data_IF_075423625994
#
_entry.id   IF_075423625994
#
_cell.length_a   1.000
_cell.length_b   1.000
_cell.length_c   1.000
_cell.angle_alpha   90.00
_cell.angle_beta   90.00
_cell.angle_gamma   90.00
#
_symmetry.space_group_name_H-M   'P 1'
#
loop_
_entity.id
_entity.type
_entity.pdbx_description
1 polymer ?
#
# COMPACT_ATOMS: atom_id res chain seq x y z
N UNK A 1 3.13 16.80 -12.93
CA UNK A 1 4.08 16.09 -13.56
C UNK A 1 4.10 15.64 -15.16
N UNK A 2 2.97 14.65 -14.85
CA UNK A 2 2.70 14.36 -16.19
C UNK A 2 3.77 13.09 -16.73
N UNK A 3 4.82 12.71 -15.97
CA UNK A 3 5.76 11.81 -15.84
C UNK A 3 5.91 10.47 -16.47
N UNK A 4 5.57 9.27 -17.22
CA UNK A 4 5.47 8.23 -17.20
C UNK A 4 7.07 7.64 -16.80
N UNK A 5 6.25 6.10 -15.93
CA UNK A 5 7.35 5.51 -15.07
C UNK A 5 8.30 4.63 -16.45
N UNK A 6 8.98 4.59 -16.42
CA UNK A 6 9.96 3.93 -17.05
C UNK A 6 10.46 2.39 -17.42
N UNK A 7 11.10 1.81 -17.94
CA UNK A 7 12.00 0.33 -17.53
C UNK A 7 13.45 1.09 -16.93
N UNK A 8 14.12 -0.10 -15.99
CA UNK A 8 14.89 0.32 -14.99
C UNK A 8 15.72 0.67 -16.38
N UNK A 9 16.58 1.94 -16.32
CA UNK A 9 18.00 1.90 -17.23
C UNK A 9 18.98 0.91 -17.17
N UNK A 10 19.54 0.22 -15.87
CA UNK A 10 20.49 -0.44 -15.73
C UNK A 10 20.25 -1.90 -16.45
N UNK A 11 19.02 -2.13 -16.77
CA UNK A 11 18.44 -3.33 -17.33
C UNK A 11 19.15 -3.80 -18.60
N UNK A 12 19.42 -5.00 -19.12
CA UNK A 12 19.38 -5.38 -20.74
C UNK A 12 18.68 -4.98 -21.51
N UNK A 13 18.34 -4.24 -22.84
CA UNK A 13 17.84 -4.26 -23.86
C UNK A 13 17.09 -5.80 -23.50
N UNK A 14 15.36 -5.10 -24.19
CA UNK A 14 14.22 -6.61 -23.91
C UNK A 14 14.78 -7.54 -24.78
N UNK A 15 15.47 -7.40 -25.98
CA UNK A 15 16.22 -8.26 -26.78
C UNK A 15 17.20 -9.67 -26.23
N UNK A 16 18.28 -8.65 -25.49
CA UNK A 16 19.24 -9.34 -24.74
C UNK A 16 18.79 -9.91 -23.04
N UNK A 17 17.28 -9.67 -22.85
CA UNK A 17 16.98 -10.47 -21.98
C UNK A 17 17.36 -11.99 -21.35
N UNK A 18 17.04 -12.71 -20.62
CA UNK A 18 17.49 -14.20 -20.65
C UNK A 18 15.70 -14.61 -20.78
N UNK A 19 16.07 -16.04 -21.36
CA UNK A 19 13.94 -16.57 -21.51
C UNK A 19 13.15 -16.55 -20.50
N UNK A 20 13.85 -16.70 -19.33
CA UNK A 20 13.40 -16.52 -17.92
C UNK A 20 12.63 -15.45 -18.11
N UNK A 21 12.80 -14.51 -18.47
CA UNK A 21 12.22 -13.06 -18.43
C UNK A 21 11.02 -13.19 -19.37
N UNK A 22 10.64 -13.90 -20.21
CA UNK A 22 9.91 -14.17 -20.67
C UNK A 22 7.98 -14.65 -20.60
N UNK A 23 8.82 -15.52 -19.03
CA UNK A 23 7.76 -16.55 -18.47
C UNK A 23 6.13 -15.76 -17.97
N UNK A 24 5.17 -16.66 -18.70
CA UNK A 24 4.36 -16.37 -18.75
C UNK A 24 3.60 -16.53 -17.04
N UNK A 25 3.10 -14.52 -16.53
CA UNK A 25 3.03 -14.74 -15.04
C UNK A 25 1.40 -14.16 -15.12
N UNK A 26 0.39 -14.61 -14.17
CA UNK A 26 -0.82 -14.38 -14.17
C UNK A 26 -0.74 -13.74 -12.38
N UNK A 27 -2.11 -12.84 -12.19
CA UNK A 27 -2.42 -12.18 -11.31
C UNK A 27 -3.79 -12.02 -11.19
N UNK A 28 -4.50 -12.66 -10.13
CA UNK A 28 -5.66 -12.57 -10.15
C UNK A 28 -6.55 -11.20 -9.25
N UNK A 29 -7.12 -10.47 -9.63
CA UNK A 29 -7.55 -9.70 -8.91
C UNK A 29 -6.85 -8.38 -9.14
N UNK A 30 -6.94 -7.47 -9.75
CA UNK A 30 -6.64 -5.80 -10.10
C UNK A 30 -6.43 -4.92 -8.46
N UNK A 31 -6.40 -5.42 -7.46
CA UNK A 31 -6.22 -4.80 -6.03
C UNK A 31 -4.66 -4.18 -5.93
N UNK A 32 -4.37 -3.63 -4.99
CA UNK A 32 -3.10 -2.82 -4.30
C UNK A 32 -1.85 -4.13 -4.56
N UNK A 33 -2.33 -5.01 -3.57
CA UNK A 33 -1.80 -6.32 -3.92
C UNK A 33 -0.72 -6.81 -5.29
N UNK A 34 -1.80 -7.24 -5.89
CA UNK A 34 -1.28 -7.42 -7.28
C UNK A 34 -0.84 -6.32 -8.48
N UNK A 35 -1.74 -5.15 -7.95
CA UNK A 35 -0.97 -3.99 -8.96
C UNK A 35 0.91 -4.01 -8.36
N UNK A 36 0.92 -3.90 -7.06
CA UNK A 36 2.53 -3.76 -6.34
C UNK A 36 3.17 -5.13 -6.94
N UNK A 37 2.54 -6.43 -7.04
CA UNK A 37 3.10 -7.28 -7.09
C UNK A 37 3.46 -7.29 -8.53
N UNK A 38 2.71 -6.85 -9.56
CA UNK A 38 3.11 -6.75 -10.90
C UNK A 38 3.99 -5.51 -11.21
N UNK A 39 3.80 -4.79 -10.84
CA UNK A 39 4.76 -3.67 -10.69
C UNK A 39 6.46 -4.04 -10.63
N UNK A 40 6.78 -4.64 -9.50
CA UNK A 40 7.59 -5.06 -8.98
C UNK A 40 8.55 -6.21 -9.83
N UNK A 41 7.50 -7.13 -10.69
CA UNK A 41 7.78 -7.88 -11.19
C UNK A 41 8.38 -7.20 -12.47
N UNK A 42 7.45 -6.05 -12.88
CA UNK A 42 7.45 -5.67 -14.12
C UNK A 42 9.00 -4.76 -14.53
N UNK A 43 9.16 -4.06 -13.13
CA UNK A 43 10.67 -3.55 -12.87
C UNK A 43 11.56 -4.54 -12.99
N UNK A 44 11.43 -5.82 -12.42
CA UNK A 44 12.85 -6.82 -12.53
C UNK A 44 13.25 -7.08 -14.16
N UNK A 45 12.33 -6.90 -14.69
CA UNK A 45 12.13 -7.38 -16.72
C UNK A 45 11.45 -8.15 -16.94
N UNK A 46 10.63 -8.66 -16.36
CA UNK A 46 9.28 -9.52 -16.85
C UNK A 46 8.22 -9.15 -18.09
N UNK A 47 8.24 -9.58 -18.74
CA UNK A 47 7.99 -9.18 -20.12
C UNK A 47 6.45 -9.60 -20.99
N UNK A 48 5.97 -10.62 -19.81
CA UNK A 48 4.78 -11.19 -19.84
C UNK A 48 4.13 -11.46 -18.66
N UNK A 49 3.27 -10.49 -18.10
CA UNK A 49 2.92 -9.97 -17.15
C UNK A 49 1.04 -9.88 -17.22
N UNK A 50 0.07 -10.56 -16.49
CA UNK A 50 -0.96 -10.01 -17.13
C UNK A 50 -1.88 -10.28 -15.66
N UNK A 51 -3.13 -9.14 -15.27
CA UNK A 51 -3.83 -9.33 -14.22
C UNK A 51 -5.04 -9.57 -14.65
N UNK A 52 -5.46 -10.83 -13.95
CA UNK A 52 -6.92 -10.73 -14.66
C UNK A 52 -8.34 -9.87 -13.34
N UNK A 53 -8.91 -9.59 -13.62
CA UNK A 53 -9.62 -8.80 -12.70
C UNK A 53 -11.31 -9.08 -12.99
N UNK A 54 -12.15 -9.37 -11.98
CA UNK A 54 -13.56 -10.30 -12.53
C UNK A 54 -14.33 -9.14 -12.73
N UNK A 55 -14.31 -7.96 -12.24
CA UNK A 55 -14.92 -6.88 -12.37
C UNK A 55 -15.09 -5.86 -13.87
N UNK A 56 -15.74 -4.79 -14.07
CA UNK A 56 -14.89 -4.14 -15.37
C UNK A 56 -14.20 -2.51 -14.68
N UNK A 57 -13.89 -2.73 -13.55
CA UNK A 57 -13.08 -1.73 -13.11
C UNK A 57 -11.96 -2.13 -12.28
N UNK A 58 -10.96 -1.33 -12.30
CA UNK A 58 -9.41 -1.63 -11.68
C UNK A 58 -9.42 -0.99 -10.21
N UNK A 59 -8.61 -2.01 -9.13
CA UNK A 59 -8.18 -1.05 -8.85
C UNK A 59 -8.83 -1.42 -7.19
N UNK A 60 -9.44 -2.28 -7.07
CA UNK A 60 -10.24 -3.21 -6.20
C UNK A 60 -10.73 -1.99 -5.27
N UNK A 61 -10.84 -2.45 -3.98
CA UNK A 61 -11.49 -1.90 -2.89
C UNK A 61 -10.82 -0.56 -2.52
N UNK A 62 -9.85 0.30 -2.98
CA UNK A 62 -9.57 1.52 -3.23
C UNK A 62 -10.11 2.30 -4.13
N UNK A 63 -10.64 1.32 -5.01
CA UNK A 63 -11.88 1.70 -6.50
C UNK A 63 -13.58 1.43 -6.16
N UNK A 64 -13.99 0.37 -5.43
CA UNK A 64 -15.09 0.16 -5.15
C UNK A 64 -15.43 0.95 -3.83
N UNK A 65 -14.50 0.31 -2.75
CA UNK A 65 -15.54 0.71 -1.37
C UNK A 65 -14.87 2.47 -1.08
N UNK A 66 -13.78 2.24 -1.03
CA UNK A 66 -12.88 3.93 -0.35
C UNK A 66 -13.54 5.27 -0.48
N UNK A 67 -14.58 5.71 -0.34
CA UNK A 67 -15.15 6.67 -0.45
C UNK A 67 -14.65 8.07 -1.53
N UNK A 68 -15.15 9.13 -2.37
CA UNK A 68 -14.80 9.60 -3.43
C UNK A 68 -13.87 10.80 -2.66
N UNK A 69 -14.46 11.07 -1.22
CA UNK A 69 -14.04 12.52 -0.47
C UNK A 69 -12.73 12.04 0.17
N UNK A 70 -12.54 11.15 0.34
CA UNK A 70 -10.75 10.21 1.29
C UNK A 70 -10.08 9.71 -0.21
N UNK A 71 -10.48 9.33 -0.78
CA UNK A 71 -9.32 8.75 -2.23
C UNK A 71 -9.97 9.21 -3.77
N UNK A 72 -9.67 10.11 -4.18
CA UNK A 72 -10.25 10.55 -5.37
C UNK A 72 -9.86 9.56 -6.26
N UNK A 73 -10.81 9.01 -7.30
CA UNK A 73 -10.33 7.84 -8.27
C UNK A 73 -9.14 7.94 -9.38
N UNK A 74 -9.21 9.52 -9.88
CA UNK A 74 -8.01 9.48 -10.63
C UNK A 74 -6.38 9.23 -9.96
N UNK A 75 -6.55 9.22 -8.31
CA UNK A 75 -5.25 8.85 -7.65
C UNK A 75 -5.08 7.35 -8.34
N UNK A 76 -6.01 6.20 -8.07
CA UNK A 76 -6.20 4.89 -8.34
C UNK A 76 -5.90 4.58 -10.06
N UNK A 77 -6.32 5.40 -10.91
CA UNK A 77 -5.90 5.58 -12.15
C UNK A 77 -4.66 6.01 -12.68
N UNK A 78 -3.88 7.13 -12.02
CA UNK A 78 -2.70 7.60 -12.09
C UNK A 78 -1.87 6.54 -11.35
N UNK A 79 -1.70 5.54 -10.63
CA UNK A 79 -1.22 4.59 -9.89
C UNK A 79 -0.74 3.07 -11.03
N UNK A 80 -1.91 2.83 -11.78
CA UNK A 80 -2.43 2.02 -12.48
C UNK A 80 -2.12 2.43 -13.62
N UNK A 81 -1.89 4.00 -14.52
CA UNK A 81 -1.17 3.97 -15.71
C UNK A 81 0.37 3.97 -15.22
N UNK A 82 0.49 3.75 -14.22
CA UNK A 82 2.39 3.93 -14.32
C UNK A 82 2.69 2.83 -14.06
N UNK A 83 1.94 1.91 -13.51
CA UNK A 83 2.70 0.39 -13.66
C UNK A 83 2.33 -0.24 -15.13
N UNK A 84 0.96 0.20 -16.19
CA UNK A 84 1.10 0.43 -17.27
C UNK A 84 1.86 0.47 -18.14
N UNK A 85 2.96 1.35 -17.92
CA UNK A 85 4.17 2.03 -18.47
C UNK A 85 5.40 1.08 -18.38
N UNK A 86 4.70 0.01 -17.98
CA UNK A 86 6.43 -1.06 -17.60
C UNK A 86 5.91 -2.27 -18.43
N UNK A 87 4.52 -1.99 -19.30
CA UNK A 87 4.08 -3.03 -20.31
C UNK A 87 3.34 -4.42 -19.44
N UNK A 88 2.64 -3.80 -17.99
CA UNK A 88 1.57 -4.57 -17.34
C UNK A 88 0.54 -5.04 -18.39
N UNK A 89 0.02 -5.79 -18.44
CA UNK A 89 -1.12 -5.86 -18.78
C UNK A 89 -2.57 -6.43 -17.81
N UNK A 90 -3.86 -5.79 -17.94
CA UNK A 90 -4.58 -6.44 -17.06
C UNK A 90 -6.18 -6.34 -17.92
N UNK A 91 -6.91 -7.67 -17.82
CA UNK A 91 -7.91 -8.00 -18.47
C UNK A 91 -9.09 -8.27 -17.19
N UNK A 92 -9.60 -7.19 -17.44
CA UNK A 92 -10.97 -7.30 -16.87
C UNK A 92 -12.01 -8.42 -17.26
N UNK A 93 -13.50 -8.31 -16.58
CA UNK A 93 -14.33 -9.39 -16.96
C UNK A 93 -14.13 -10.83 -16.85
N UNK A 94 -12.92 -11.29 -16.23
CA UNK A 94 -12.26 -12.19 -15.70
C UNK A 94 -12.28 -12.76 -14.56
N UNK A 95 -12.58 -13.99 -13.99
CA UNK A 95 -12.70 -14.40 -12.97
C UNK A 95 -11.92 -15.95 -12.27
N UNK A 96 -11.51 -15.80 -11.24
CA UNK A 96 -10.89 -17.15 -10.54
C UNK A 96 -12.44 -17.97 -9.85
N UNK A 97 -12.62 -18.87 -10.59
CA UNK A 97 -13.98 -19.81 -10.47
C UNK A 97 -14.00 -21.07 -11.38
N UNK A 98 -14.08 -21.90 -10.61
CA UNK A 98 -14.20 -23.13 -11.55
C UNK A 98 -14.97 -23.18 -12.99
N UNK A 99 -15.94 -22.31 -13.32
CA UNK A 99 -16.73 -22.66 -14.63
C UNK A 99 -15.71 -21.44 -15.41
N UNK A 100 -14.31 -20.59 -14.96
CA UNK A 100 -13.92 -19.70 -16.03
C UNK A 100 -12.61 -19.87 -15.94
N UNK A 101 -11.76 -19.10 -14.61
CA UNK A 101 -10.31 -19.52 -14.75
C UNK A 101 -9.51 -20.42 -13.33
N UNK A 102 -9.30 -21.28 -13.28
CA UNK A 102 -8.09 -21.97 -12.25
C UNK A 102 -7.06 -22.07 -12.42
N UNK A 103 -6.14 -22.51 -10.99
CA UNK A 103 -4.94 -22.92 -11.17
C UNK A 103 -4.96 -23.85 -12.30
N UNK A 104 -5.58 -24.77 -12.47
CA UNK A 104 -5.25 -25.89 -13.47
C UNK A 104 -4.84 -25.27 -14.90
N UNK A 105 -6.56 -24.66 -15.26
CA UNK A 105 -6.28 -24.29 -16.50
C UNK A 105 -5.50 -23.14 -16.42
N UNK A 106 -4.69 -22.29 -15.91
CA UNK A 106 -3.62 -21.81 -15.82
C UNK A 106 -2.39 -22.56 -16.28
N UNK A 107 -2.30 -23.75 -15.57
CA UNK A 107 -0.70 -24.61 -15.90
C UNK A 107 -1.14 -25.12 -16.99
N UNK A 108 -2.06 -25.37 -17.80
CA UNK A 108 -2.32 -25.99 -18.76
C UNK A 108 -1.76 -25.02 -20.00
N UNK A 109 -2.11 -23.34 -19.97
CA UNK A 109 -2.15 -22.42 -20.92
C UNK A 109 -0.75 -21.99 -20.61
N UNK A 110 0.44 -22.91 -19.79
CA UNK A 110 1.45 -22.66 -20.08
C UNK A 110 1.86 -21.33 -19.38
N UNK A 111 1.20 -20.59 -18.03
CA UNK A 111 1.45 -19.95 -16.80
C UNK A 111 2.43 -20.51 -16.11
N UNK A 112 3.67 -19.69 -15.57
CA UNK A 112 4.90 -20.27 -14.80
C UNK A 112 4.76 -19.80 -13.33
N UNK A 113 3.91 -19.14 -13.32
CA UNK A 113 3.26 -18.49 -11.70
C UNK A 113 2.53 -17.58 -11.81
N UNK A 114 1.66 -17.85 -10.85
CA UNK A 114 0.35 -17.02 -10.37
C UNK A 114 0.34 -16.73 -8.87
N UNK A 115 -0.14 -15.20 -8.78
CA UNK A 115 -0.29 -14.52 -7.95
C UNK A 115 -1.97 -14.29 -7.72
N UNK A 116 -2.19 -14.39 -6.38
CA UNK A 116 -3.33 -14.26 -6.07
C UNK A 116 -3.79 -13.07 -4.96
N UNK A 117 -4.89 -12.32 -5.71
CA UNK A 117 -4.31 -11.36 -4.91
C UNK A 117 -6.14 -10.33 -4.88
N UNK A 118 -7.27 -11.64 -4.74
CA UNK A 118 -8.56 -11.28 -5.27
C UNK A 118 -9.14 -10.20 -4.11
N UNK A 119 -8.47 -10.25 -2.73
CA UNK A 119 -8.83 -9.70 -1.48
C UNK A 119 -10.37 -10.44 -1.07
N UNK A 120 -10.88 -10.10 0.17
CA UNK A 120 -12.34 -10.73 0.85
C UNK A 120 -13.39 -10.36 -0.80
N UNK A 121 -13.61 -11.00 -1.49
CA UNK A 121 -15.19 -10.37 -2.21
C UNK A 121 -16.32 -10.57 -1.67
N UNK A 122 -17.01 -11.47 -1.21
CA UNK A 122 -18.29 -11.34 -0.39
C UNK A 122 -18.40 -11.06 0.95
N UNK A 123 -19.51 -10.18 1.39
CA UNK A 123 -19.80 -9.93 3.07
C UNK A 123 -19.98 -10.89 3.84
N UNK A 124 -19.67 -10.46 5.36
CA UNK A 124 -19.76 -11.73 6.25
C UNK A 124 -21.65 -11.06 7.09
N UNK A 125 -22.02 -12.23 6.15
CA UNK A 125 -23.68 -12.32 6.62
C UNK A 125 -23.93 -12.77 8.01
N UNK A 126 -24.79 -11.88 8.35
CA UNK A 126 -25.86 -12.51 9.42
C UNK A 126 -27.18 -13.40 9.39
N UNK A 127 -27.26 -14.10 10.04
CA UNK A 127 -28.99 -14.81 9.32
C UNK A 127 -29.92 -13.97 10.32
N UNK A 128 -29.93 -13.04 10.55
CA UNK A 128 -31.10 -12.06 10.84
C UNK A 128 -31.55 -11.12 9.96
N UNK A 129 -30.78 -11.03 9.09
CA UNK A 129 -30.96 -10.49 8.16
C UNK A 129 -30.99 -11.25 6.50
N UNK A 130 -31.42 -12.77 6.64
CA UNK A 130 -31.84 -13.50 5.40
C UNK A 130 -32.99 -12.69 4.86
N UNK A 131 -33.07 -12.86 3.54
CA UNK A 131 -34.54 -12.30 2.81
C UNK A 131 -34.84 -10.65 2.81
N UNK A 132 -33.77 -10.01 3.41
CA UNK A 132 -33.82 -8.49 3.02
C UNK A 132 -33.77 -8.41 1.75
N UNK A 133 -34.17 -7.53 1.17
CA UNK A 133 -33.74 -6.57 0.21
C UNK A 133 -33.25 -5.13 0.10
N UNK A 134 -32.33 -4.79 -0.80
CA UNK A 134 -32.27 -2.89 -1.02
C UNK A 134 -33.33 -1.96 -0.97
N UNK A 135 -34.72 -2.36 -1.80
CA UNK A 135 -36.16 -1.86 -1.86
C UNK A 135 -36.75 -1.85 -0.46
N UNK A 136 -35.81 -3.04 0.56
CA UNK A 136 -36.84 -2.77 2.26
C UNK A 136 -35.97 -1.88 2.54
N UNK A 137 -34.89 -1.36 2.15
CA UNK A 137 -33.81 -0.55 2.59
C UNK A 137 -32.53 -1.35 3.48
N UNK A 138 -32.27 -2.70 3.40
CA UNK A 138 -30.86 -3.26 4.04
C UNK A 138 -30.06 -3.29 3.08
N UNK A 139 -28.76 -3.29 3.50
CA UNK A 139 -27.59 -3.22 2.20
C UNK A 139 -26.49 -3.88 3.44
N UNK A 140 -25.38 -4.50 2.99
CA UNK A 140 -24.36 -5.33 3.09
C UNK A 140 -23.12 -3.76 2.98
N UNK A 141 -22.75 -3.39 3.16
CA UNK A 141 -20.84 -2.68 2.89
C UNK A 141 -20.76 -3.32 1.26
N UNK A 142 -20.52 -4.21 1.00
CA UNK A 142 -20.22 -4.68 -0.57
C UNK A 142 -21.18 -4.07 -1.36
N UNK A 143 -22.90 -4.34 -0.88
CA UNK A 143 -23.68 -3.60 -1.97
C UNK A 143 -23.54 -2.08 -2.17
N UNK A 144 -23.61 -1.35 -0.48
CA UNK A 144 -23.90 -0.16 -0.52
C UNK A 144 -22.56 1.01 -1.13
N UNK A 145 -21.61 1.17 -0.84
CA UNK A 145 -20.08 1.33 -0.90
C UNK A 145 -19.86 1.70 -2.46
N UNK A 146 -19.89 0.48 -2.97
CA UNK A 146 -20.24 0.06 -4.61
C UNK A 146 -21.09 0.99 -5.37
N UNK A 147 -22.12 1.00 -4.87
CA UNK A 147 -23.25 2.12 -5.76
C UNK A 147 -22.95 3.55 -5.71
N UNK A 148 -22.47 3.63 -4.21
CA UNK A 148 -22.18 4.88 -3.99
C UNK A 148 -20.82 5.54 -4.80
N UNK A 149 -19.85 4.76 -4.56
CA UNK A 149 -18.75 4.80 -5.29
C UNK A 149 -18.54 5.01 -7.19
N UNK A 150 -19.76 3.91 -7.74
CA UNK A 150 -20.80 4.50 -8.80
C UNK A 150 -20.40 5.74 -9.24
N UNK A 151 -21.33 6.17 -8.48
CA UNK A 151 -22.58 7.41 -8.95
C UNK A 151 -21.41 8.22 -8.36
N UNK A 152 -20.47 8.42 -7.61
CA UNK A 152 -19.70 9.43 -7.35
C UNK A 152 -18.29 9.66 -7.90
N UNK A 153 -17.61 8.06 -8.41
CA UNK A 153 -16.20 8.21 -9.30
C UNK A 153 -16.46 8.20 -10.59
N UNK A 154 -16.35 9.52 -10.87
CA UNK A 154 -16.10 9.85 -12.57
C UNK A 154 -15.27 8.87 -13.25
N UNK A 155 -15.22 8.10 -14.16
CA UNK A 155 -14.43 6.75 -14.92
C UNK A 155 -14.08 5.93 -14.47
N UNK A 156 -14.47 5.29 -12.98
CA UNK A 156 -14.70 4.03 -12.73
C UNK A 156 -15.64 3.17 -13.09
N UNK A 157 -17.13 3.93 -14.06
CA UNK A 157 -17.74 2.98 -14.86
C UNK A 157 -18.22 3.57 -16.01
N UNK A 158 -18.45 3.41 -17.11
CA UNK A 158 -19.19 3.97 -18.04
C UNK A 158 -20.45 3.82 -17.78
N UNK A 159 -21.05 3.34 -17.16
CA UNK A 159 -22.40 3.86 -16.72
C UNK A 159 -22.41 5.45 -15.70
N UNK A 160 -23.89 5.74 -16.09
CA UNK A 160 -24.49 7.09 -15.18
C UNK A 160 -24.59 6.25 -14.38
N UNK A 161 -24.42 5.78 -13.27
CA UNK A 161 -25.40 5.09 -11.72
C UNK A 161 -25.33 6.52 -10.96
N UNK A 162 -26.63 6.54 -10.62
CA UNK A 162 -27.24 7.68 -9.60
C UNK A 162 -26.91 7.32 -8.02
N UNK A 163 -26.39 8.36 -7.33
CA UNK A 163 -26.35 7.88 -6.28
C UNK A 163 -27.91 7.28 -5.58
N UNK A 164 -27.14 5.98 -4.53
CA UNK A 164 -28.45 5.77 -3.63
C UNK A 164 -29.27 6.71 -3.17
N UNK A 165 -30.55 6.33 -3.43
CA UNK A 165 -31.78 7.54 -2.49
C UNK A 165 -31.43 6.87 -1.06
N UNK A 166 -30.92 7.21 -0.10
CA UNK A 166 -31.32 7.54 1.40
C UNK A 166 -31.76 8.03 1.88
N UNK A 167 -33.10 8.06 2.73
CA UNK A 167 -33.61 9.04 3.21
C UNK A 167 -34.03 8.39 4.88
N UNK A 168 -34.50 9.43 5.76
CA UNK A 168 -34.57 8.70 7.34
C UNK A 168 -33.36 9.14 7.84
N UNK A 169 -33.48 7.57 9.15
CA UNK A 169 -32.87 7.00 9.78
C UNK A 169 -32.25 5.87 8.91
N UNK A 170 -30.08 6.07 9.26
CA UNK A 170 -29.65 4.70 8.92
C UNK A 170 -28.95 4.11 9.81
N UNK A 171 -29.42 3.30 10.58
CA UNK A 171 -28.36 2.28 10.93
C UNK A 171 -27.15 1.79 10.65
N UNK A 172 -25.89 1.59 10.91
CA UNK A 172 -24.56 1.13 10.28
C UNK A 172 -24.27 0.13 11.61
N UNK A 173 -24.07 -0.86 11.05
CA UNK A 173 -23.91 -1.91 11.91
C UNK A 173 -22.22 -2.38 11.76
N UNK A 174 -21.58 -2.00 12.77
CA UNK A 174 -19.88 -2.47 12.58
C UNK A 174 -19.12 -1.09 13.65
N UNK A 175 -18.07 -1.54 13.43
CA UNK A 175 -16.67 -0.32 14.14
C UNK A 175 -15.54 -0.37 13.30
N UNK A 176 -15.32 -0.77 12.67
CA UNK A 176 -14.42 -1.10 11.60
C UNK A 176 -14.46 -0.12 10.59
N UNK A 177 -13.08 0.11 9.42
CA UNK A 177 -13.39 1.45 8.43
C UNK A 177 -14.26 1.37 7.88
N UNK A 178 -15.01 0.23 7.14
CA UNK A 178 -15.92 -0.20 6.66
C UNK A 178 -17.42 0.83 7.45
N UNK A 179 -17.09 0.58 8.27
CA UNK A 179 -18.91 1.06 8.81
C UNK A 179 -18.45 2.88 9.20
N UNK A 180 -17.30 2.98 9.15
CA UNK A 180 -17.38 4.35 9.32
C UNK A 180 -17.78 5.36 7.94
N UNK A 181 -17.11 4.45 7.02
CA UNK A 181 -17.04 4.96 5.50
C UNK A 181 -18.63 4.50 5.01
N UNK A 182 -19.19 3.72 5.56
CA UNK A 182 -20.76 3.34 5.07
C UNK A 182 -21.93 4.65 5.98
N UNK A 183 -21.25 5.08 7.36
CA UNK A 183 -22.13 6.09 7.97
C UNK A 183 -21.98 7.23 7.21
N UNK A 184 -20.51 8.18 6.63
CA UNK A 184 -20.24 9.31 6.04
C UNK A 184 -20.46 9.32 4.52
N UNK A 185 -21.10 8.22 3.90
CA UNK A 185 -21.55 7.95 2.66
C UNK A 185 -22.43 8.12 2.76
N UNK A 186 -23.63 7.56 3.47
CA UNK A 186 -25.01 7.57 3.84
C UNK A 186 -25.75 8.91 3.85
N UNK A 187 -24.87 9.94 4.27
CA UNK A 187 -24.92 11.26 4.53
C UNK A 187 -24.55 12.27 2.81
N UNK A 188 -23.94 11.85 2.22
CA UNK A 188 -24.05 11.95 0.87
C UNK A 188 -24.74 11.52 0.14
N UNK A 189 -25.66 10.10 0.61
CA UNK A 189 -26.97 9.60 0.06
C UNK A 189 -27.96 10.37 0.09
N UNK A 190 -28.06 11.47 0.94
CA UNK A 190 -29.38 12.31 1.21
C UNK A 190 -29.94 11.58 3.19
N UNK A 191 -29.55 10.80 3.65
CA UNK A 191 -29.68 10.82 5.19
C UNK A 191 -29.89 11.54 6.29
N UNK A 192 -31.13 11.68 7.19
CA UNK A 192 -31.19 12.79 7.77
C UNK A 192 -30.76 12.49 8.92
N UNK A 193 -30.27 11.25 9.66
CA UNK A 193 -29.18 11.09 10.52
C UNK A 193 -28.94 9.60 10.53
N UNK A 194 -27.90 9.05 11.27
CA UNK A 194 -26.91 7.75 11.14
C UNK A 194 -26.44 7.39 12.61
N UNK A 195 -26.70 6.44 12.98
CA UNK A 195 -26.52 5.71 13.74
C UNK A 195 -25.50 4.44 13.25
N UNK A 196 -24.02 4.84 13.99
CA UNK A 196 -22.98 3.68 14.22
C UNK A 196 -23.36 2.76 15.44
N UNK A 197 -23.51 1.39 15.40
CA UNK A 197 -24.06 0.65 16.27
C UNK A 197 -23.56 -0.79 16.54
N UNK A 198 -22.77 -0.78 17.33
CA UNK A 198 -21.58 -1.75 18.25
C UNK A 198 -21.29 -2.78 19.08
N UNK A 199 -21.56 -3.94 18.78
CA UNK A 199 -21.79 -4.48 20.27
C UNK A 199 -20.22 -4.57 21.53
N UNK A 200 -19.78 -3.85 21.17
CA UNK A 200 -18.80 -3.57 22.60
C UNK A 200 -18.73 -1.82 22.34
N UNK A 201 -17.60 -1.75 23.51
CA UNK A 201 -17.25 -0.21 23.48
C UNK A 201 -16.38 0.94 23.43
N UNK A 202 -16.75 2.02 23.19
CA UNK A 202 -16.04 2.71 22.43
C UNK A 202 -14.64 2.35 22.37
N UNK A 203 -13.75 2.08 23.30
CA UNK A 203 -12.57 1.52 23.36
C UNK A 203 -12.30 0.72 22.65
N UNK A 204 -13.31 -0.82 22.29
CA UNK A 204 -13.06 -1.40 21.28
C UNK A 204 -13.76 -1.20 19.76
N UNK A 205 -13.53 0.22 19.36
CA UNK A 205 -13.80 0.52 18.02
C UNK A 205 -11.88 -0.12 17.17
N UNK A 206 -12.27 -0.87 16.09
CA UNK A 206 -11.12 -0.99 15.37
C UNK A 206 -10.23 0.24 14.48
N UNK A 207 -11.33 0.99 13.86
CA UNK A 207 -10.60 2.04 13.06
C UNK A 207 -10.07 3.07 13.87
N UNK A 208 -9.10 3.12 13.40
CA UNK A 208 -8.10 4.29 13.70
C UNK A 208 -9.04 5.49 14.34
N UNK A 209 -8.37 6.49 15.38
CA UNK A 209 -9.07 7.60 15.73
C UNK A 209 -9.44 8.26 14.64
N UNK A 210 -8.54 8.53 13.55
CA UNK A 210 -9.06 10.04 12.96
C UNK A 210 -10.33 9.50 11.52
N UNK A 211 -10.07 8.34 11.35
CA UNK A 211 -11.51 7.54 10.82
C UNK A 211 -12.48 7.76 11.66
N UNK A 212 -12.68 7.21 13.15
CA UNK A 212 -13.90 7.72 13.59
C UNK A 212 -14.07 9.51 13.74
N UNK A 213 -13.02 10.22 14.10
CA UNK A 213 -13.23 11.41 13.89
C UNK A 213 -14.17 12.24 12.77
N UNK A 214 -13.77 11.38 11.58
CA UNK A 214 -14.92 11.86 10.48
C UNK A 214 -16.16 11.93 10.82
N UNK A 215 -16.61 10.51 11.20
CA UNK A 215 -18.06 10.64 11.36
C UNK A 215 -18.28 11.29 12.12
N UNK A 216 -18.03 11.42 13.48
CA UNK A 216 -18.04 12.18 14.73
C UNK A 216 -18.54 13.79 14.48
N UNK A 217 -17.45 14.37 13.37
CA UNK A 217 -17.63 15.74 13.00
C UNK A 217 -18.87 16.20 12.46
N UNK A 218 -19.25 14.95 11.57
CA UNK A 218 -20.46 14.96 10.32
C UNK A 218 -21.67 14.83 11.30
N UNK A 219 -21.44 14.69 12.69
CA UNK A 219 -22.83 14.23 13.56
C UNK A 219 -23.76 12.71 13.41
N UNK A 220 -22.72 11.83 13.60
CA UNK A 220 -23.08 10.26 13.32
C UNK A 220 -23.11 10.04 14.89
N UNK A 221 -24.23 9.44 15.18
CA UNK A 221 -23.97 8.69 16.34
C UNK A 221 -23.80 7.61 16.92
N UNK A 222 -23.34 7.05 17.99
CA UNK A 222 -22.45 6.46 18.95
C UNK A 222 -23.20 5.79 19.48
N UNK A 223 -23.93 4.00 19.61
CA UNK A 223 -24.57 3.37 20.19
C UNK A 223 -23.76 1.99 20.44
N UNK A 224 -23.01 2.28 21.25
CA UNK A 224 -21.79 0.91 21.94
C UNK A 224 -23.04 0.36 22.44
N UNK A 225 -22.24 -1.40 22.91
CA UNK A 225 -23.00 -2.29 23.65
C UNK A 225 -24.27 -2.85 23.16
N UNK A 226 -24.56 -2.96 22.10
CA UNK A 226 -25.74 -3.45 20.85
C UNK A 226 -25.44 -4.75 19.93
N UNK A 227 -26.07 -5.50 20.16
CA UNK A 227 -25.65 -7.11 19.55
C UNK A 227 -27.41 -6.78 18.43
N UNK A 228 -27.36 -6.84 17.58
CA UNK A 228 -28.40 -7.24 15.97
C UNK A 228 -29.41 -8.15 16.82
N UNK A 229 -30.80 -8.20 16.81
CA UNK A 229 -31.18 -9.51 17.27
C UNK A 229 -33.32 -9.46 16.11
N UNK A 230 -33.01 -8.53 16.10
CA UNK A 230 -34.80 -8.91 14.78
C UNK A 230 -34.15 -7.07 13.87
N UNK A 231 -35.02 -7.21 12.44
CA UNK A 231 -35.21 -6.41 11.63
C UNK A 231 -36.80 -5.92 11.65
N UNK A 232 -37.41 -5.12 11.95
CA UNK A 232 -38.88 -5.23 11.59
C UNK A 232 -39.30 -4.16 10.45
N UNK A 233 -39.95 -4.96 9.59
CA UNK A 233 -40.48 -4.68 8.29
C UNK A 233 -41.82 -4.01 8.10
N UNK A 234 -42.54 -3.57 8.48
CA UNK A 234 -43.93 -3.20 8.13
C UNK A 234 -44.40 -2.79 6.38
N UNK A 235 -45.60 -2.94 5.98
CA UNK A 235 -45.73 -2.83 4.43
C UNK A 235 -44.66 -2.64 3.34
N UNK A 236 -43.80 -3.71 3.81
CA UNK A 236 -42.71 -3.84 2.55
C UNK A 236 -41.24 -3.10 2.78
N UNK A 237 -41.29 -1.76 4.09
CA UNK A 237 -40.22 -0.81 4.27
C UNK A 237 -39.59 -1.64 5.92
N UNK A 238 -38.46 -1.31 5.87
CA UNK A 238 -38.10 -1.26 7.06
C UNK A 238 -38.28 0.14 7.96
N UNK A 239 -38.62 -0.68 9.43
CA UNK A 239 -39.14 0.31 10.33
C UNK A 239 -38.33 0.37 11.55
N UNK A 240 -38.03 -0.31 11.59
CA UNK A 240 -37.08 -0.52 12.80
C UNK A 240 -35.78 -1.55 12.97
N UNK A 241 -34.86 -1.53 14.27
CA UNK A 241 -34.22 -2.51 14.22
C UNK A 241 -34.44 -2.95 15.55
N UNK A 242 -34.42 -4.07 16.30
CA UNK A 242 -34.28 -4.53 17.79
C UNK A 242 -32.85 -5.15 17.78
N UNK A 243 -32.77 -4.86 19.44
CA UNK A 243 -31.47 -5.20 20.02
C UNK A 243 -31.22 -5.77 21.31
N UNK A 244 -30.18 -6.35 21.12
CA UNK A 244 -29.94 -6.53 23.10
C UNK A 244 -28.68 -6.02 23.61
N UNK A 245 -28.74 -5.95 24.67
CA UNK A 245 -26.97 -4.86 25.76
C UNK A 245 -26.56 -6.02 25.18
N UNK A 246 -24.91 -5.62 25.51
CA UNK A 246 -24.15 -6.28 25.22
C UNK A 246 -23.39 -5.69 26.69
N UNK A 247 -22.39 -6.98 27.61
CA UNK A 247 -21.28 -6.34 28.32
C UNK A 247 -20.56 -7.76 28.66
N UNK A 248 -18.87 -7.02 29.15
CA UNK A 248 -18.41 -7.79 29.35
C UNK A 248 -18.35 -8.21 30.94
N UNK A 249 -17.97 -9.89 30.99
CA UNK A 249 -17.51 -10.33 32.54
C UNK A 249 -16.18 -9.82 32.81
N UNK A 250 -15.88 -10.77 34.08
CA UNK A 250 -14.66 -10.14 34.73
C UNK A 250 -13.37 -11.13 34.41
N UNK A 251 -14.09 -12.15 33.16
CA UNK A 251 -13.21 -12.86 32.37
C UNK A 251 -12.74 -12.56 30.99
N UNK A 252 -13.29 -11.60 30.44
CA UNK A 252 -13.56 -10.94 29.73
C UNK A 252 -14.04 -11.12 28.50
N UNK A 253 -14.82 -12.21 28.74
CA UNK A 253 -15.74 -12.84 27.53
C UNK A 253 -17.23 -12.14 27.45
N UNK A 254 -17.77 -11.70 26.44
CA UNK A 254 -18.74 -11.31 25.81
C UNK A 254 -20.12 -11.46 26.16
N UNK A 255 -21.03 -11.71 26.93
CA UNK A 255 -22.32 -11.59 26.98
C UNK A 255 -23.72 -11.25 26.41
N UNK A 256 -24.48 -11.47 25.88
CA UNK A 256 -25.85 -10.53 25.84
C UNK A 256 -26.75 -10.90 26.63
N UNK A 257 -27.75 -9.85 26.75
CA UNK A 257 -28.59 -9.41 27.63
C UNK A 257 -30.10 -9.79 27.43
N UNK A 258 -30.41 -11.02 27.26
CA UNK A 258 -31.97 -10.71 26.57
C UNK A 258 -32.80 -10.07 27.11
N UNK A 259 -33.23 -9.48 28.45
CA UNK A 259 -34.27 -9.12 29.02
C UNK A 259 -34.25 -7.27 28.77
N UNK A 260 -32.89 -6.31 28.78
CA UNK A 260 -32.66 -5.61 28.26
C UNK A 260 -32.59 -5.12 26.74
N UNK A 261 -33.29 -4.98 25.99
CA UNK A 261 -34.00 -4.88 24.82
C UNK A 261 -33.81 -3.13 24.46
N UNK A 262 -33.23 -2.97 23.12
CA UNK A 262 -33.21 -1.77 22.47
C UNK A 262 -34.44 -1.68 21.32
N UNK A 263 -35.17 -0.56 21.19
CA UNK A 263 -35.80 -0.54 19.71
C UNK A 263 -35.94 0.86 18.99
N UNK A 264 -34.97 0.74 18.26
CA UNK A 264 -34.27 1.74 17.50
C UNK A 264 -34.97 2.15 16.37
N UNK A 265 -35.57 3.50 15.89
CA UNK A 265 -36.38 3.68 14.66
C UNK A 265 -35.42 3.87 13.65
N UNK A 266 -35.80 3.20 12.54
CA UNK A 266 -34.95 2.97 11.29
C UNK A 266 -35.81 2.76 10.14
N UNK A 267 -34.80 3.82 9.19
CA UNK A 267 -35.57 3.22 7.55
C UNK A 267 -34.55 2.63 6.35
N UNK A 268 -33.11 2.58 6.80
CA UNK A 268 -32.45 1.67 6.45
C UNK A 268 -31.19 1.32 7.59
N UNK A 269 -30.75 -0.11 7.34
CA UNK A 269 -30.09 -0.55 7.66
C UNK A 269 -28.74 -1.21 6.82
N UNK A 270 -27.20 -1.05 7.30
CA UNK A 270 -26.42 -1.25 6.70
C UNK A 270 -25.43 -1.89 7.56
N UNK A 271 -25.28 -3.18 7.00
CA UNK A 271 -24.13 -4.32 7.57
C UNK A 271 -22.56 -4.09 7.02
N UNK A 272 -21.83 -3.78 8.14
CA UNK A 272 -20.84 -3.65 7.68
C UNK A 272 -19.60 -4.71 8.78
N UNK A 273 -19.56 -5.76 8.91
CA UNK A 273 -19.73 -6.97 9.81
C UNK A 273 -17.88 -7.12 9.23
N UNK A 274 -17.45 -6.56 7.66
CA UNK A 274 -16.53 -7.47 7.30
C UNK A 274 -16.64 -8.02 6.11
N UNK A 275 -15.78 -8.63 5.75
CA UNK A 275 -15.62 -9.26 4.32
C UNK A 275 -15.34 -10.98 4.50
N UNK A 276 -15.72 -11.58 4.25
CA UNK A 276 -14.85 -13.01 4.09
C UNK A 276 -14.43 -13.51 2.44
N UNK A 277 -13.91 -14.80 2.60
CA UNK A 277 -13.85 -15.73 1.26
C UNK A 277 -14.67 -17.06 1.43
N UNK A 278 -15.72 -17.22 0.64
CA UNK A 278 -17.37 -18.01 0.81
C UNK A 278 -17.72 -18.64 0.02
N UNK A 279 -17.62 -18.30 -1.51
CA UNK A 279 -17.66 -18.81 -2.93
C UNK A 279 -17.26 -19.98 -3.14
N UNK A 280 -18.04 -21.55 -2.95
CA UNK A 280 -17.16 -22.56 -2.51
C UNK A 280 -16.20 -22.40 -4.27
N UNK A 281 -17.02 -21.93 -5.92
CA UNK A 281 -16.36 -21.93 -6.80
C UNK A 281 -15.18 -21.49 -7.35
N UNK A 282 -15.10 -19.87 -6.05
CA UNK A 282 -13.69 -19.73 -6.19
C UNK A 282 -12.75 -20.38 -5.33
N UNK A 283 -13.69 -21.20 -4.21
CA UNK A 283 -12.41 -21.96 -3.34
C UNK A 283 -12.18 -23.33 -4.24
N UNK A 284 -12.84 -23.61 -5.00
CA UNK A 284 -12.68 -24.88 -5.72
C UNK A 284 -11.39 -24.56 -6.43
N UNK A 285 -11.41 -23.13 -7.59
CA UNK A 285 -10.73 -23.09 -8.94
C UNK A 285 -9.16 -22.33 -8.03
N UNK A 286 -8.75 -22.41 -6.88
CA UNK A 286 -7.21 -22.72 -6.08
C UNK A 286 -7.13 -23.97 -5.75
N UNK A 287 -7.85 -25.09 -6.09
CA UNK A 287 -6.66 -26.51 -5.85
C UNK A 287 -6.00 -26.87 -6.21
N UNK A 288 -4.70 -27.37 -6.08
CA UNK A 288 -5.18 -27.95 -4.99
C UNK A 288 -4.61 -27.16 -3.66
N UNK A 289 -4.19 -25.91 -3.54
CA UNK A 289 -3.56 -25.36 -2.52
C UNK A 289 -3.94 -25.40 -1.02
N UNK A 290 -3.55 -25.51 -0.08
CA UNK A 290 -3.96 -25.83 1.08
C UNK A 290 -4.65 -24.24 1.56
N UNK A 291 -5.66 -24.50 2.43
CA UNK A 291 -6.51 -23.54 3.49
C UNK A 291 -6.26 -23.59 5.01
N UNK A 292 -5.87 -22.49 5.44
CA UNK A 292 -5.43 -22.33 6.48
C UNK A 292 -7.17 -22.96 7.40
N UNK A 293 -7.38 -22.89 9.19
CA UNK A 293 -8.07 -22.57 9.66
C UNK A 293 -9.13 -21.50 9.37
N UNK A 294 -9.19 -20.75 8.94
CA UNK A 294 -9.94 -19.50 8.50
C UNK A 294 -10.73 -19.54 7.18
N UNK A 295 -10.17 -20.74 6.41
CA UNK A 295 -10.68 -20.94 5.10
C UNK A 295 -10.22 -20.26 4.34
N UNK A 296 -9.32 -19.64 4.49
CA UNK A 296 -8.22 -18.46 3.43
C UNK A 296 -7.10 -19.08 2.89
N UNK A 297 -6.46 -19.29 1.80
CA UNK A 297 -5.30 -19.31 1.37
C UNK A 297 -4.41 -19.41 2.22
N UNK A 298 -3.34 -20.47 2.90
CA UNK A 298 -2.16 -20.73 3.49
C UNK A 298 -0.87 -20.41 2.96
N UNK A 299 0.07 -19.41 3.32
CA UNK A 299 1.22 -19.03 2.74
C UNK A 299 2.37 -18.74 3.83
N UNK A 300 3.39 -19.30 3.19
CA UNK A 300 4.97 -19.14 4.33
C UNK A 300 4.38 -17.67 4.60
N UNK A 301 4.99 -17.21 5.56
CA UNK A 301 4.78 -15.65 5.55
C UNK A 301 5.62 -14.64 5.44
N UNK A 302 7.25 -15.42 4.80
CA UNK A 302 8.09 -14.65 4.55
C UNK A 302 8.43 -14.55 3.21
N UNK A 303 7.67 -16.03 2.14
CA UNK A 303 8.06 -15.98 0.43
C UNK A 303 7.07 -15.55 -0.02
N UNK A 304 5.65 -15.23 0.86
CA UNK A 304 4.27 -15.04 0.19
C UNK A 304 3.83 -16.73 -0.49
N UNK A 305 4.33 -17.73 -0.77
CA UNK A 305 4.03 -18.35 -1.27
C UNK A 305 3.29 -19.89 -0.92
N UNK A 306 2.36 -20.85 -1.38
CA UNK A 306 1.35 -21.41 -0.95
C UNK A 306 2.34 -22.41 -0.75
N UNK A 307 1.03 -24.05 -0.64
CA UNK A 307 1.68 -25.06 -0.56
C UNK A 307 2.13 -25.52 -1.88
N UNK A 308 1.54 -24.93 -2.94
CA UNK A 308 1.86 -24.56 -4.84
C UNK A 308 3.10 -24.17 -4.79
N UNK A 309 4.54 -24.68 -5.20
CA UNK A 309 5.84 -23.72 -5.49
C UNK A 309 5.36 -22.36 -6.61
N UNK A 310 4.63 -22.94 -7.43
CA UNK A 310 4.37 -22.13 -8.48
C UNK A 310 3.50 -21.32 -8.02
N UNK A 311 2.65 -21.01 -7.30
CA UNK A 311 1.13 -20.23 -6.43
C UNK A 311 1.48 -19.77 -5.45
N UNK A 312 1.48 -18.05 -5.28
CA UNK A 312 1.61 -17.34 -4.56
C UNK A 312 0.40 -16.21 -3.88
N UNK A 313 0.42 -15.87 -2.38
CA UNK A 313 -0.87 -15.24 -2.76
C UNK A 313 -0.89 -13.89 -1.66
N UNK A 314 -1.31 -12.84 -0.99
CA UNK A 314 -0.98 -11.58 -0.41
C UNK A 314 -1.93 -10.54 -0.92
N UNK A 315 -2.25 -9.81 0.54
CA UNK A 315 -3.41 -8.69 0.81
C UNK A 315 -4.27 -9.43 1.52
N UNK A 316 -5.73 -9.01 1.40
CA UNK A 316 -6.72 -9.45 2.53
C UNK A 316 -7.25 -10.91 2.01
N UNK A 317 -7.05 -11.12 1.51
CA UNK A 317 -6.72 -12.45 0.89
C UNK A 317 -6.49 -13.90 2.02
N UNK A 318 -5.19 -13.41 2.16
CA UNK A 318 -3.91 -13.92 3.18
C UNK A 318 -4.90 -13.87 4.77
N UNK A 319 -5.03 -12.76 5.08
CA UNK A 319 -6.12 -12.08 6.38
C UNK A 319 -5.33 -11.94 6.85
N UNK A 320 -3.84 -11.45 6.88
CA UNK A 320 -3.13 -10.81 7.91
C UNK A 320 -3.15 -9.04 7.45
N UNK A 321 -2.97 -8.93 6.30
CA UNK A 321 -2.96 -7.30 6.43
C UNK A 321 -4.53 -6.98 6.26
N UNK A 322 -4.65 -5.32 6.88
CA UNK A 322 -5.79 -4.88 7.02
C UNK A 322 -5.71 -4.20 6.34
N UNK A 323 -4.88 -3.35 5.69
CA UNK A 323 -4.48 -2.00 5.24
C UNK A 323 -3.85 -2.16 4.06
N UNK A 324 -3.94 -0.62 2.98
CA UNK A 324 -3.95 -1.08 1.51
C UNK A 324 -2.27 -1.08 1.40
N UNK A 325 -1.31 -0.58 2.15
CA UNK A 325 0.27 -0.41 2.47
C UNK A 325 0.44 -1.66 2.74
N UNK A 326 0.02 -2.69 3.59
CA UNK A 326 0.31 -3.93 3.96
C UNK A 326 0.51 -4.83 2.52
N UNK A 327 -1.19 -4.67 2.23
CA UNK A 327 -1.25 -5.50 1.33
C UNK A 327 -0.30 -5.11 -0.17
N UNK A 328 0.01 -3.65 -0.39
CA UNK A 328 1.20 -3.56 -1.55
C UNK A 328 2.43 -4.21 -0.62
N UNK A 329 2.64 -4.46 0.44
CA UNK A 329 3.76 -4.61 0.68
C UNK A 329 3.81 -6.34 0.49
N UNK A 330 2.59 -7.05 1.17
CA UNK A 330 2.56 -8.70 0.42
C UNK A 330 2.96 -8.81 -1.22
N UNK A 331 2.43 -8.18 -2.11
CA UNK A 331 2.66 -8.01 -3.42
C UNK A 331 4.15 -7.63 -3.94
N UNK A 332 4.58 -6.75 -3.16
CA UNK A 332 5.80 -6.59 -3.22
C UNK A 332 7.34 -7.85 -2.61
N UNK A 333 7.00 -8.34 -1.85
CA UNK A 333 7.50 -9.24 -0.87
C UNK A 333 7.60 -10.45 -1.72
N UNK A 334 6.01 -11.02 -2.45
CA UNK A 334 5.78 -12.02 -3.16
C UNK A 334 6.53 -11.90 -4.13
N UNK A 335 7.02 -10.89 -4.72
CA UNK A 335 7.53 -10.32 -6.65
C UNK A 335 9.32 -10.78 -6.18
N UNK A 336 9.88 -10.71 -5.15
CA UNK A 336 10.81 -11.46 -5.40
C UNK A 336 11.10 -12.95 -5.03
N UNK A 337 10.44 -13.47 -4.50
CA UNK A 337 10.14 -14.79 -4.39
C UNK A 337 9.39 -15.47 -5.68
N UNK A 338 8.75 -15.32 -6.38
CA UNK A 338 8.18 -14.99 -7.39
C UNK A 338 9.37 -15.00 -8.81
N UNK A 339 10.22 -14.39 -8.86
CA UNK A 339 11.13 -13.86 -9.46
C UNK A 339 12.41 -15.27 -8.59
N UNK A 340 12.67 -15.32 -7.65
CA UNK A 340 13.57 -16.39 -7.76
C UNK A 340 13.16 -17.82 -7.81
N UNK A 341 11.71 -18.21 -7.81
CA UNK A 341 10.99 -19.67 -8.19
C UNK A 341 11.10 -19.51 -9.51
N UNK A 342 10.87 -18.66 -10.40
CA UNK A 342 10.47 -18.60 -11.99
C UNK A 342 11.96 -18.88 -12.50
N UNK A 343 13.12 -17.67 -11.91
CA UNK A 343 14.63 -17.84 -12.29
C UNK A 343 14.94 -19.56 -11.83
N UNK A 344 14.65 -19.92 -11.05
CA UNK A 344 14.83 -21.23 -10.87
C UNK A 344 14.70 -22.35 -11.65
N UNK A 345 13.26 -22.33 -12.11
CA UNK A 345 12.48 -23.03 -13.47
C UNK A 345 12.94 -23.13 -14.81
N UNK A 346 14.40 -22.22 -14.89
CA UNK A 346 14.92 -22.05 -15.42
C UNK A 346 16.56 -22.23 -16.12
N UNK A 347 16.45 -22.66 -14.55
CA UNK A 347 18.22 -23.36 -14.46
C UNK A 347 19.13 -21.80 -13.79
N UNK A 348 18.32 -20.75 -13.47
CA UNK A 348 19.10 -19.49 -12.99
C UNK A 348 19.51 -19.43 -11.60
N UNK A 349 20.33 -18.99 -11.02
CA UNK A 349 20.09 -18.55 -9.63
C UNK A 349 19.95 -16.90 -9.69
N UNK A 350 19.32 -16.36 -8.06
CA UNK A 350 19.22 -14.95 -8.01
C UNK A 350 20.16 -14.80 -6.53
N UNK A 351 20.41 -13.57 -6.11
CA UNK A 351 21.25 -13.24 -4.92
C UNK A 351 20.84 -13.30 -3.83
N UNK A 352 21.21 -14.38 -2.86
CA UNK A 352 20.45 -14.24 -1.46
C UNK A 352 19.73 -13.39 -0.99
N UNK A 353 20.67 -12.14 -1.16
CA UNK A 353 20.14 -10.65 -0.96
C UNK A 353 18.97 -10.10 -1.50
N UNK A 354 17.80 -9.99 -1.06
CA UNK A 354 16.63 -9.18 -2.13
C UNK A 354 17.20 -7.68 -2.70
N UNK A 355 16.99 -8.06 -3.61
CA UNK A 355 17.48 -6.85 -5.12
C UNK A 355 16.54 -6.13 -6.08
N UNK A 356 15.59 -5.66 -5.34
CA UNK A 356 14.41 -5.24 -5.94
C UNK A 356 14.22 -3.95 -6.24
N UNK A 357 14.32 -4.04 -8.21
CA UNK A 357 14.45 -2.51 -8.26
C UNK A 357 13.78 -1.09 -8.00
N UNK A 358 14.16 0.18 -7.98
CA UNK A 358 13.91 1.35 -7.80
C UNK A 358 12.58 1.68 -9.02
N UNK A 359 12.04 2.47 -8.78
CA UNK A 359 11.09 3.53 -9.25
C UNK A 359 12.38 4.70 -10.53
N UNK A 360 11.85 4.44 -11.54
CA UNK A 360 12.47 5.32 -12.40
C UNK A 360 11.49 5.92 -13.17
N UNK A 361 11.84 6.92 -14.17
CA UNK A 361 11.20 8.28 -14.74
C UNK A 361 12.17 9.01 -16.11
N UNK A 362 12.10 9.13 -16.49
CA UNK A 362 12.86 9.86 -17.79
C UNK A 362 13.67 10.93 -16.68
N UNK A 363 13.74 11.76 -16.41
CA UNK A 363 14.38 12.44 -15.29
C UNK A 363 15.23 11.85 -14.91
N UNK A 364 15.50 10.71 -14.51
CA UNK A 364 17.26 9.35 -14.07
C UNK A 364 17.92 9.68 -15.09
N UNK A 365 17.34 9.46 -16.17
CA UNK A 365 18.49 9.63 -17.39
C UNK A 365 19.19 11.11 -18.27
N UNK A 366 18.73 12.40 -17.29
CA UNK A 366 19.22 13.62 -17.17
C UNK A 366 20.67 13.72 -16.78
N UNK A 367 21.53 13.93 -18.10
CA UNK A 367 22.94 13.72 -17.50
C UNK A 367 22.95 15.71 -17.06
N UNK A 368 23.46 15.59 -15.84
CA UNK A 368 24.04 16.59 -14.27
C UNK A 368 25.44 16.54 -14.79
N UNK A 369 26.44 16.02 -15.31
CA UNK A 369 27.86 16.07 -15.52
C UNK A 369 28.14 17.63 -16.17
N UNK A 370 29.45 17.70 -15.73
CA UNK A 370 29.75 19.25 -16.18
C UNK A 370 31.42 18.94 -16.01
N UNK A 371 32.06 20.19 -17.28
CA UNK A 371 33.81 19.88 -17.38
C UNK A 371 33.85 21.46 -16.75
N UNK A 372 35.01 21.72 -15.77
CA UNK A 372 35.36 22.61 -15.54
C UNK A 372 36.84 22.84 -15.27
N UNK A 373 37.55 24.21 -15.65
CA UNK A 373 39.41 23.81 -15.76
C UNK A 373 39.80 22.81 -16.05
N UNK A 374 39.13 21.48 -17.31
CA UNK A 374 39.88 20.65 -17.69
C UNK A 374 39.52 19.56 -16.53
N UNK A 375 38.46 19.80 -15.76
CA UNK A 375 38.39 18.37 -14.78
C UNK A 375 36.85 18.50 -14.89
N UNK A 376 36.67 16.79 -14.67
CA UNK A 376 35.51 16.55 -15.10
C UNK A 376 34.60 15.97 -14.06
N UNK A 377 33.35 16.32 -13.82
CA UNK A 377 32.85 16.17 -12.70
C UNK A 377 31.35 15.38 -12.95
N UNK A 378 31.07 13.96 -12.39
CA UNK A 378 30.08 13.40 -12.79
C UNK A 378 28.74 14.20 -12.01
N UNK A 379 28.71 15.20 -10.96
CA UNK A 379 27.88 15.89 -10.89
C UNK A 379 28.53 17.54 -10.20
N UNK A 380 27.46 18.30 -10.30
CA UNK A 380 27.94 19.76 -9.79
C UNK A 380 28.05 19.54 -8.46
N UNK A 381 27.89 18.71 -7.67
CA UNK A 381 27.92 19.42 -5.71
C UNK A 381 28.63 18.55 -5.53
N UNK A 382 29.25 18.98 -4.60
CA UNK A 382 30.70 19.06 -3.81
C UNK A 382 30.66 19.16 -2.17
N UNK A 383 31.68 18.44 -1.89
CA UNK A 383 31.63 18.93 -0.32
C UNK A 383 33.29 20.02 -0.13
N UNK A 384 32.41 21.34 0.68
CA UNK A 384 33.55 22.22 1.37
C UNK A 384 34.57 22.20 2.04
N UNK A 385 35.54 22.86 1.74
CA UNK A 385 36.14 22.50 2.70
C UNK A 385 35.90 22.71 4.33
N UNK A 386 35.41 21.80 4.70
CA UNK A 386 34.54 21.86 6.22
C UNK A 386 34.47 21.01 6.92
N UNK A 387 33.40 20.97 8.00
CA UNK A 387 33.43 20.23 8.85
C UNK A 387 33.19 18.60 8.66
N UNK A 388 32.28 18.81 7.86
CA UNK A 388 31.93 17.76 6.77
C UNK A 388 33.01 17.05 5.95
N UNK A 389 34.06 17.60 5.93
CA UNK A 389 35.33 16.82 5.37
C UNK A 389 36.26 17.03 6.49
N UNK A 390 35.95 16.85 7.90
CA UNK A 390 37.45 16.83 9.07
C UNK A 390 37.99 15.57 8.67
N UNK A 391 37.39 14.67 8.23
CA UNK A 391 38.55 12.66 7.73
C UNK A 391 38.02 12.75 6.61
N UNK A 392 39.12 11.63 6.20
CA UNK A 392 39.10 10.70 4.88
C UNK A 392 38.07 10.08 4.77
N UNK A 393 37.45 9.16 5.90
CA UNK A 393 36.78 8.54 5.99
C UNK A 393 35.00 9.22 6.01
N UNK A 394 35.25 10.56 6.10
CA UNK A 394 33.53 10.90 5.95
C UNK A 394 33.71 11.47 4.30
N UNK A 395 34.92 11.61 3.45
CA UNK A 395 34.88 11.86 2.29
C UNK A 395 34.89 10.82 1.41
N UNK A 396 35.19 9.59 1.86
CA UNK A 396 34.74 8.10 0.93
C UNK A 396 33.29 8.13 1.21
N UNK A 397 32.88 8.34 2.63
CA UNK A 397 31.42 7.98 2.44
C UNK A 397 30.61 8.89 1.66
N UNK A 398 31.27 10.10 1.79
CA UNK A 398 30.18 11.00 0.77
C UNK A 398 29.79 10.63 -0.79
N UNK A 399 31.46 9.89 -1.26
CA UNK A 399 31.64 9.40 -2.64
C UNK A 399 30.55 8.46 -2.75
N UNK A 400 30.75 7.54 -2.11
CA UNK A 400 29.72 5.77 -1.76
C UNK A 400 28.68 6.62 -2.06
N UNK A 401 28.03 7.39 -1.27
CA UNK A 401 26.72 8.26 -1.48
C UNK A 401 25.88 9.11 -3.05
N UNK A 402 27.73 9.48 -3.70
CA UNK A 402 27.39 10.07 -4.77
C UNK A 402 27.76 11.06 -5.04
N UNK A 403 28.18 12.08 -4.26
CA UNK A 403 28.88 13.30 -4.44
C UNK A 403 30.17 13.70 -5.24
N UNK A 404 30.10 14.29 -6.27
CA UNK A 404 30.79 14.55 -7.35
C UNK A 404 32.11 14.73 -6.99
N UNK A 405 32.57 15.69 -6.34
CA UNK A 405 33.67 16.15 -5.72
C UNK A 405 33.83 16.12 -4.38
N UNK A 406 35.03 16.04 -3.30
CA UNK A 406 35.28 16.53 -2.38
C UNK A 406 36.34 17.40 -2.09
N UNK A 407 36.70 18.77 -0.95
CA UNK A 407 37.76 19.09 -1.03
C UNK A 407 38.44 18.86 0.69
N UNK A 408 39.61 18.77 0.63
CA UNK A 408 40.21 18.11 1.71
C UNK A 408 39.80 19.22 2.49
N UNK A 409 39.83 19.04 4.42
CA UNK A 409 39.93 20.24 5.25
C UNK A 409 41.16 20.75 5.20
N UNK A 410 41.18 22.21 4.97
CA UNK A 410 42.65 23.20 4.86
C UNK A 410 44.19 22.48 5.94
N UNK A 411 44.95 22.44 4.94
CA UNK A 411 45.43 21.36 5.39
C UNK A 411 47.04 22.65 5.84
N UNK A 412 47.82 22.37 6.79
CA UNK A 412 49.46 23.32 6.67
C UNK A 412 50.82 22.34 6.84
N UNK A 413 51.67 22.91 6.25
CA UNK A 413 52.89 22.29 6.82
C UNK A 413 53.06 21.80 8.31
N UNK A 414 53.91 20.84 8.72
CA UNK A 414 53.99 20.55 10.07
C UNK A 414 54.58 21.76 11.70
N UNK A 415 55.08 22.61 10.99
CA UNK A 415 55.17 23.59 11.68
C UNK A 415 54.26 24.86 12.08
N UNK A 416 53.22 24.60 11.40
CA UNK A 416 51.71 25.62 11.43
C UNK A 416 50.71 24.70 11.90
N UNK A 417 51.09 23.84 12.73
CA UNK A 417 50.15 22.49 13.77
C UNK A 417 49.29 23.91 14.49
N UNK A 418 47.81 23.41 14.46
CA UNK A 418 47.34 24.32 14.90
C UNK A 418 46.61 23.09 16.04
N UNK A 419 45.61 23.80 17.11
CA UNK A 419 44.65 23.18 17.94
C UNK A 419 43.39 24.02 18.04
N UNK A 420 42.40 23.04 17.87
CA UNK A 420 40.81 24.05 18.61
C UNK A 420 40.55 24.06 19.14
N UNK A 421 39.75 25.33 19.66
CA UNK A 421 39.34 25.38 20.88
C UNK A 421 37.61 25.12 21.33
N UNK A 422 36.81 24.66 22.39
CA UNK A 422 35.78 24.31 22.23
C UNK A 422 34.99 25.11 23.72
N UNK A 423 33.95 25.72 23.18
CA UNK A 423 33.30 25.50 21.79
C UNK A 423 33.77 26.56 20.90
N UNK A 424 33.27 26.08 19.62
CA UNK A 424 33.56 26.75 18.12
C UNK A 424 32.62 26.67 17.35
N UNK A 425 31.44 26.20 17.62
CA UNK A 425 30.24 25.74 16.26
C UNK A 425 29.05 26.07 17.09
N UNK A 426 28.63 27.30 16.63
CA UNK A 426 27.19 27.07 17.04
C UNK A 426 26.05 27.78 16.07
N UNK A 427 24.46 27.44 16.40
CA UNK A 427 23.76 27.53 15.33
C UNK A 427 23.54 28.82 15.69
N UNK A 428 23.46 29.53 14.47
CA UNK A 428 22.58 30.88 14.00
C UNK A 428 21.44 31.79 15.11
N UNK A 429 21.73 32.73 14.94
CA UNK A 429 20.32 33.31 15.66
C UNK A 429 19.51 34.39 14.82
N UNK A 430 19.96 34.30 13.17
CA UNK A 430 19.23 34.74 12.20
C UNK A 430 18.09 34.58 12.08
N UNK A 431 17.13 33.33 12.25
CA UNK A 431 16.05 33.13 12.40
C UNK A 431 15.50 33.27 13.60
N UNK A 432 15.65 33.45 14.55
CA UNK A 432 15.27 33.76 15.65
C UNK A 432 15.02 32.19 16.94
N UNK A 433 14.61 31.87 17.51
CA UNK A 433 14.97 30.70 18.66
C UNK A 433 13.84 29.73 17.77
N UNK A 434 14.43 29.21 16.67
CA UNK A 434 14.02 28.14 15.79
C UNK A 434 15.07 27.59 16.37
N UNK A 435 15.23 26.09 16.85
CA UNK A 435 15.98 25.00 17.24
C UNK A 435 15.49 24.22 16.11
N UNK A 436 16.68 22.86 15.96
CA UNK A 436 16.61 21.68 15.21
C UNK A 436 16.75 21.87 13.52
N UNK A 437 15.98 21.43 13.16
CA UNK A 437 16.23 21.03 11.31
C UNK A 437 16.43 22.39 10.44
N UNK A 438 16.70 23.01 9.50
CA UNK A 438 17.17 23.77 8.71
C UNK A 438 17.45 25.00 9.58
N UNK A 439 18.58 25.12 10.25
CA UNK A 439 19.01 26.34 10.70
C UNK A 439 19.82 26.85 9.95
N UNK A 440 19.47 28.56 9.79
CA UNK A 440 19.06 29.00 9.05
C UNK A 440 20.44 30.03 8.34
N UNK A 441 21.92 29.61 9.68
CA UNK A 441 22.87 29.05 9.55
C UNK A 441 23.78 29.00 10.44
N UNK A 442 25.06 29.04 10.63
CA UNK A 442 25.91 28.11 11.49
C UNK A 442 27.00 29.81 11.57
N UNK A 443 27.74 30.07 12.96
CA UNK A 443 28.57 30.44 13.17
C UNK A 443 29.80 29.75 13.79
N UNK A 444 31.72 29.79 13.38
CA UNK A 444 32.26 28.86 13.85
C UNK A 444 33.54 30.15 13.83
N UNK A 445 34.27 29.06 14.98
CA UNK A 445 35.86 30.09 15.23
C UNK A 445 36.59 28.53 14.81
N UNK A 446 36.25 27.80 14.35
CA UNK A 446 37.52 26.39 13.94
C UNK A 446 38.24 27.06 12.80
N UNK A 447 39.57 26.66 13.72
CA UNK A 447 40.88 26.76 12.76
C UNK A 447 41.01 25.26 11.44
N UNK A 448 42.10 25.77 10.64
CA UNK A 448 42.31 24.40 9.70
C UNK A 448 42.46 23.26 10.33
N UNK A 449 42.53 22.61 9.72
CA UNK A 449 42.84 20.87 10.10
C UNK A 449 43.93 20.76 11.00
N UNK A 450 43.19 20.03 12.16
CA UNK A 450 44.13 19.12 13.27
C UNK A 450 45.19 18.13 12.97
N UNK A 451 44.55 17.72 12.02
CA UNK A 451 45.61 16.20 10.80
C UNK A 451 46.34 16.69 10.12
N UNK A 452 48.07 16.17 9.96
CA UNK A 452 49.05 16.49 9.60
C UNK A 452 48.86 16.30 7.82
N UNK A 453 49.82 17.48 7.15
CA UNK A 453 50.33 17.14 5.49
C UNK A 453 49.86 15.27 5.25
N UNK A 454 51.01 14.52 5.90
CA UNK A 454 51.21 13.10 5.26
C UNK A 454 49.99 12.66 6.12
N UNK A 455 49.08 13.11 6.78
CA UNK A 455 47.73 12.08 6.71
C UNK A 455 46.97 12.44 5.57
N UNK A 456 47.03 13.46 5.19
CA UNK A 456 46.15 14.06 4.05
C UNK A 456 46.53 13.58 2.82
N UNK A 457 47.76 13.69 2.50
CA UNK A 457 48.40 13.33 1.03
C UNK A 457 48.26 12.18 1.00
N UNK A 458 48.10 10.80 1.92
CA UNK A 458 48.62 9.58 1.81
C UNK A 458 46.80 9.10 1.74
N UNK A 459 45.95 10.04 2.34
CA UNK A 459 44.22 9.97 2.44
C UNK A 459 43.94 10.00 0.50
N UNK A 460 44.61 11.65 0.01
CA UNK A 460 44.05 11.61 -1.40
C UNK A 460 44.85 10.60 -2.91
N UNK A 461 45.36 9.82 -2.09
CA UNK A 461 46.46 8.67 -2.90
C UNK A 461 45.60 7.64 -2.55
N UNK A 462 44.81 7.16 -1.81
CA UNK A 462 43.86 6.06 -0.87
C UNK A 462 42.17 6.16 -2.00
N UNK A 463 41.79 7.55 -1.76
CA UNK A 463 40.99 8.38 -2.60
C UNK A 463 40.55 7.86 -3.60
N UNK A 464 41.99 8.77 -4.33
CA UNK A 464 42.03 8.80 -5.81
C UNK A 464 41.87 7.23 -6.03
N UNK A 465 42.78 6.16 -5.92
CA UNK A 465 42.66 5.26 -6.18
C UNK A 465 41.16 4.14 -5.94
N UNK A 466 40.64 4.99 -5.11
CA UNK A 466 39.43 3.91 -4.92
C UNK A 466 38.35 4.60 -5.93
N UNK A 467 38.52 6.00 -6.01
CA UNK A 467 37.47 6.58 -6.69
C UNK A 467 37.74 7.58 -7.62
N UNK A 468 38.51 7.09 -9.04
CA UNK A 468 39.00 7.76 -9.95
C UNK A 468 37.67 8.85 -10.61
N UNK A 469 36.84 8.49 -10.63
CA UNK A 469 35.99 9.41 -11.21
C UNK A 469 35.32 10.20 -10.72
N UNK A 470 35.46 10.65 -9.28
CA UNK A 470 35.59 11.50 -8.13
C UNK A 470 36.64 12.71 -8.25
N UNK A 471 36.35 13.88 -7.91
CA UNK A 471 37.26 15.00 -8.49
C UNK A 471 38.11 15.42 -6.88
#
# INVERSE_FOLDING_TARGET
>A
MSIPQIRNPSLPPPEKMSEAYSAKIALFGAGPASISCASFLARLGYSDITIFEKQEYVGGLSTSEIPQFRLPYDVVNFEIELMKDLGVKIICGKSLSVNEMTLSTLKEKGYKAAFIGIGLPEPNKDAIFQGLTQDQGFYTSKDFLPLVAKGSKAGMCACHSPLPSIRGVVIVLGAGDSAFDCATSALRCGARRVFIVFRKGFVNIRAVPEEMELAKEEKCEFLPFLSPRKVIVKGGRIVAMQFVRTEQDETGKWNEDEDQMVHLKADVVISAFGSVLSDPKVKEALSPIKFNRWGLPEVDPETMQTSEAWVFAGGDVVGLANTTVESVNDGKQASWYIHKYVQSQYGASVSAKPELPLFYTPIDLVDISVEMAGLKFINPFGLASATPATSTSMIRRAFEAGWGFALTKTLSLDKDIVTNVSPRIIRGTTSGPMYGPGQSSFLNIELISEKTAAYWCQSVTELKADFPDNE
#
